data_IF_286640376672
#
_entry.id   IF_286640376672
#
_cell.length_a   1.000
_cell.length_b   1.000
_cell.length_c   1.000
_cell.angle_alpha   90.00
_cell.angle_beta   90.00
_cell.angle_gamma   90.00
#
_symmetry.space_group_name_H-M   'P 1'
#
loop_
_entity.id
_entity.type
_entity.pdbx_description
1 polymer ?
#
# COMPACT_ATOMS: atom_id res chain seq x y z
N UNK A 1 -26.98 -1.41 -14.18
CA UNK A 1 -25.60 -0.50 -13.87
C UNK A 1 -24.78 -1.80 -12.81
N UNK A 2 -24.08 -2.47 -13.57
CA UNK A 2 -23.00 -4.00 -13.36
C UNK A 2 -22.34 -3.38 -11.69
N UNK A 3 -22.82 -4.58 -11.06
CA UNK A 3 -21.85 -4.25 -9.49
C UNK A 3 -20.82 -4.95 -9.89
N UNK A 4 -19.78 -3.91 -9.51
CA UNK A 4 -18.39 -4.08 -9.84
C UNK A 4 -17.95 -5.33 -8.57
N UNK A 5 -17.90 -6.04 -8.83
CA UNK A 5 -17.29 -7.36 -8.77
C UNK A 5 -15.90 -7.03 -7.93
N UNK A 6 -15.76 -6.37 -6.46
CA UNK A 6 -14.55 -5.83 -5.92
C UNK A 6 -14.06 -6.67 -5.26
N UNK A 7 -12.64 -7.41 -5.87
CA UNK A 7 -11.93 -8.39 -4.90
C UNK A 7 -11.66 -8.10 -4.05
N UNK A 8 -11.73 -9.31 -2.64
CA UNK A 8 -11.45 -9.23 -1.66
C UNK A 8 -10.30 -8.27 -1.31
N UNK A 9 -10.77 -7.13 -0.38
CA UNK A 9 -10.22 -6.02 0.21
C UNK A 9 -8.43 -6.44 0.54
N UNK A 10 -8.42 -7.84 1.22
CA UNK A 10 -7.26 -8.10 2.26
C UNK A 10 -6.43 -8.91 1.14
N UNK A 11 -6.87 -9.12 -0.06
CA UNK A 11 -5.85 -9.47 -1.33
C UNK A 11 -5.60 -8.40 -1.80
N UNK A 12 -6.26 -7.68 -1.98
CA UNK A 12 -5.63 -6.16 -2.65
C UNK A 12 -4.23 -5.43 -1.74
N UNK A 13 -4.26 -5.37 -0.74
CA UNK A 13 -3.35 -4.54 0.52
C UNK A 13 -2.43 -6.25 1.03
N UNK A 14 -1.46 -6.11 0.64
CA UNK A 14 -0.72 -7.19 1.10
C UNK A 14 0.58 -7.18 2.67
N UNK A 15 1.01 -5.53 2.61
CA UNK A 15 1.50 -5.26 3.74
C UNK A 15 2.16 -3.83 3.91
N UNK A 16 2.45 -3.37 5.15
CA UNK A 16 2.93 -1.43 5.21
C UNK A 16 4.46 -2.13 4.62
N UNK A 17 4.81 -0.76 4.06
CA UNK A 17 6.19 -0.50 3.35
C UNK A 17 7.34 0.42 4.56
N UNK A 18 8.12 -0.49 5.24
CA UNK A 18 8.83 0.61 6.01
C UNK A 18 10.04 0.31 5.68
N UNK A 19 10.48 1.63 5.69
CA UNK A 19 12.06 2.96 5.46
C UNK A 19 11.59 3.91 5.86
N UNK A 20 13.22 4.61 6.20
CA UNK A 20 12.81 5.98 6.47
C UNK A 20 12.35 6.92 5.80
N UNK A 21 12.19 6.74 4.41
CA UNK A 21 11.39 7.67 3.42
C UNK A 21 9.80 8.09 3.79
N UNK A 22 9.17 6.52 4.55
CA UNK A 22 8.04 6.38 4.71
C UNK A 22 7.59 6.95 6.09
N UNK A 23 8.57 6.88 6.47
CA UNK A 23 8.99 7.62 8.06
C UNK A 23 7.93 9.02 8.39
N UNK A 24 9.23 9.87 7.15
CA UNK A 24 8.92 10.91 6.91
C UNK A 24 7.89 11.78 6.42
N UNK A 25 7.07 10.35 5.12
CA UNK A 25 5.43 10.81 4.68
C UNK A 25 4.26 10.45 5.70
N UNK A 26 5.11 10.14 6.45
CA UNK A 26 3.79 9.55 7.38
C UNK A 26 3.07 11.05 8.40
N UNK A 27 4.33 12.09 9.05
CA UNK A 27 4.28 13.06 9.36
C UNK A 27 2.99 14.36 8.33
N UNK A 28 3.16 14.04 6.71
CA UNK A 28 2.76 14.25 6.16
C UNK A 28 1.22 13.57 5.49
N UNK A 29 0.28 12.63 6.77
CA UNK A 29 -0.35 12.10 6.39
C UNK A 29 -0.45 10.87 5.17
N UNK A 30 0.76 10.48 5.13
CA UNK A 30 0.70 9.71 3.80
C UNK A 30 1.16 8.10 4.23
N UNK A 31 0.43 7.29 3.72
CA UNK A 31 1.02 5.41 4.48
C UNK A 31 1.39 5.00 3.22
N UNK A 32 2.40 4.18 3.04
CA UNK A 32 2.88 3.39 2.08
C UNK A 32 2.40 2.13 1.77
N UNK A 33 2.16 1.01 1.40
CA UNK A 33 1.76 -0.23 0.79
C UNK A 33 2.06 -0.73 0.13
N UNK A 34 2.30 -2.11 -0.04
CA UNK A 34 2.64 -3.07 -0.95
C UNK A 34 1.31 -3.39 -1.17
N UNK A 35 0.84 -3.65 -2.47
CA UNK A 35 -0.25 -4.13 -2.83
C UNK A 35 -0.43 -4.95 -4.12
N UNK A 36 -1.49 -5.53 -4.50
CA UNK A 36 -1.36 -6.31 -6.00
C UNK A 36 -1.09 -5.71 -7.51
N UNK A 37 -0.17 -6.14 -7.84
CA UNK A 37 0.14 -5.32 -9.15
C UNK A 37 -0.82 -5.68 -10.08
N UNK A 38 -1.79 -5.96 -9.99
CA UNK A 38 -2.93 -6.11 -10.93
C UNK A 38 -3.93 -4.66 -10.35
N UNK A 39 -4.01 -4.91 -9.32
CA UNK A 39 -5.30 -3.74 -8.88
C UNK A 39 -4.84 -2.08 -9.15
N UNK A 40 -6.32 -1.61 -9.74
CA UNK A 40 -6.30 -0.27 -10.11
C UNK A 40 -6.52 0.54 -8.76
N UNK A 41 -6.21 1.62 -8.83
CA UNK A 41 -6.25 2.67 -7.51
C UNK A 41 -7.46 3.06 -6.99
N UNK A 42 -8.92 2.81 -7.65
CA UNK A 42 -10.19 2.43 -7.17
C UNK A 42 -10.49 1.52 -6.25
N UNK A 43 -10.07 0.21 -6.88
CA UNK A 43 -9.75 -1.10 -5.66
C UNK A 43 -8.95 -0.53 -4.33
N UNK A 44 -7.92 -0.12 -4.40
CA UNK A 44 -6.86 -0.01 -3.64
C UNK A 44 -7.92 1.34 -2.51
N UNK A 45 -8.37 2.13 -2.72
CA UNK A 45 -9.09 3.27 -2.13
C UNK A 45 -10.21 2.35 -1.36
N UNK A 46 -10.80 1.20 -2.21
CA UNK A 46 -11.79 0.77 -1.39
C UNK A 46 -11.55 0.28 -0.50
N UNK A 47 -10.52 -0.63 -0.64
CA UNK A 47 -9.73 -1.50 0.05
C UNK A 47 -9.23 -1.06 1.75
N UNK A 48 -8.65 0.17 1.21
CA UNK A 48 -8.16 0.77 2.78
C UNK A 48 -9.49 1.48 3.34
N UNK A 49 -9.99 1.91 2.82
CA UNK A 49 -11.25 2.37 3.53
C UNK A 49 -12.15 1.52 4.65
N UNK A 50 -12.59 0.13 3.47
CA UNK A 50 -13.22 -1.12 3.95
C UNK A 50 -12.21 -1.55 5.29
N UNK A 51 -10.72 -2.02 5.20
CA UNK A 51 -9.88 -2.15 6.34
C UNK A 51 -9.84 -1.65 7.54
N UNK A 52 -9.63 -0.63 6.98
CA UNK A 52 -9.08 0.76 8.13
C UNK A 52 -10.18 1.70 8.83
N UNK A 53 -11.40 1.88 8.17
CA UNK A 53 -12.09 2.90 8.54
C UNK A 53 -11.85 4.14 8.55
N UNK A 54 -10.84 4.45 7.22
CA UNK A 54 -10.23 5.89 6.82
C UNK A 54 -11.25 6.28 5.98
N UNK A 55 -10.48 8.16 6.17
CA UNK A 55 -11.41 8.75 4.88
C UNK A 55 -10.26 8.89 3.92
N UNK A 56 -9.96 8.25 2.30
CA UNK A 56 -8.96 8.32 1.84
C UNK A 56 -8.84 9.40 0.68
N UNK A 57 -8.18 10.12 0.67
CA UNK A 57 -8.12 11.61 -0.05
C UNK A 57 -7.54 11.29 -1.57
N UNK A 58 -6.33 10.36 -1.78
CA UNK A 58 -5.94 10.17 -2.69
C UNK A 58 -4.81 9.07 -2.75
N UNK A 59 -4.61 8.46 -3.67
CA UNK A 59 -3.46 7.17 -4.25
C UNK A 59 -2.72 7.26 -5.42
N UNK A 60 -1.68 7.15 -4.70
CA UNK A 60 -0.53 7.24 -5.70
C UNK A 60 -0.03 6.02 -5.96
N UNK A 61 0.54 5.49 -7.17
CA UNK A 61 0.87 3.85 -7.55
C UNK A 61 2.14 4.01 -8.72
N UNK A 62 2.59 3.15 -7.61
CA UNK A 62 4.32 2.74 -8.70
C UNK A 62 4.49 1.57 -8.99
N UNK A 63 4.85 1.17 -9.78
CA UNK A 63 5.28 0.06 -10.36
C UNK A 63 6.79 -0.83 -9.91
N UNK A 64 7.20 -1.23 -8.93
CA UNK A 64 8.54 -1.75 -8.83
C UNK A 64 9.48 -2.99 -9.38
N UNK A 65 9.89 -2.99 -10.77
CA UNK A 65 10.70 -4.71 -10.90
C UNK A 65 11.27 -5.12 -10.20
N UNK A 66 11.35 -6.32 -9.67
CA UNK A 66 12.43 -7.24 -9.01
C UNK A 66 13.48 -6.74 -9.36
N UNK A 67 14.30 -7.05 -8.34
CA UNK A 67 16.21 -6.67 -8.46
C UNK A 67 16.26 -7.92 -9.09
N UNK A 68 17.32 -8.32 -10.11
CA UNK A 68 18.08 -9.43 -10.39
C UNK A 68 18.95 -9.44 -9.82
N UNK A 69 19.08 -11.21 -8.90
CA UNK A 69 20.05 -11.86 -8.01
C UNK A 69 20.75 -12.85 -8.78
N UNK A 70 22.01 -12.94 -8.44
CA UNK A 70 22.48 -14.37 -8.52
C UNK A 70 22.37 -15.27 -7.57
N UNK A 71 22.05 -16.36 -7.80
CA UNK A 71 21.57 -17.78 -7.28
C UNK A 71 22.95 -18.76 -8.01
N UNK A 72 22.77 -19.42 -6.97
CA UNK A 72 23.84 -21.00 -7.16
C UNK A 72 24.22 -20.88 -8.17
N UNK A 73 22.88 -21.69 -8.88
CA UNK A 73 22.86 -22.02 -10.30
C UNK A 73 22.50 -21.40 -11.44
N UNK A 74 22.50 -19.86 -11.18
CA UNK A 74 22.94 -18.48 -11.88
C UNK A 74 21.43 -17.72 -12.03
N UNK A 75 20.95 -16.49 -12.27
CA UNK A 75 20.52 -15.76 -12.63
C UNK A 75 18.91 -16.01 -11.87
N UNK A 76 18.49 -15.39 -10.95
CA UNK A 76 17.24 -15.18 -10.71
C UNK A 76 16.24 -13.78 -10.71
N UNK A 77 15.54 -13.79 -10.72
CA UNK A 77 14.79 -12.43 -9.76
C UNK A 77 13.43 -12.40 -8.99
N UNK A 78 13.78 -11.08 -8.15
CA UNK A 78 12.66 -11.28 -7.25
C UNK A 78 11.62 -11.11 -7.52
N UNK A 79 10.29 -11.40 -7.07
CA UNK A 79 8.94 -10.88 -7.24
C UNK A 79 8.75 -9.28 -7.86
N UNK A 80 8.45 -8.83 -8.57
CA UNK A 80 8.10 -7.50 -9.07
C UNK A 80 7.00 -7.00 -8.09
N UNK A 81 6.82 -6.08 -7.33
CA UNK A 81 5.61 -5.35 -6.76
C UNK A 81 5.11 -4.16 -6.86
N UNK A 82 3.69 -4.04 -6.89
CA UNK A 82 3.39 -2.68 -7.07
C UNK A 82 3.51 -1.88 -5.65
N UNK A 83 3.81 -0.68 -5.07
CA UNK A 83 3.68 0.09 -3.96
C UNK A 83 2.41 1.53 -4.16
N UNK A 84 1.57 1.97 -3.18
CA UNK A 84 0.66 2.52 -3.10
C UNK A 84 0.90 3.67 -2.32
N UNK A 85 0.91 4.64 -2.34
CA UNK A 85 0.90 5.69 -1.40
C UNK A 85 -0.33 6.49 -1.16
N UNK A 86 -1.20 6.53 0.01
CA UNK A 86 -2.04 6.58 0.16
C UNK A 86 -2.05 8.09 0.76
N UNK A 87 -2.74 9.35 0.62
CA UNK A 87 -2.98 9.75 1.25
C UNK A 87 -4.35 10.05 2.26
N UNK A 88 -4.46 10.18 3.35
CA UNK A 88 -5.91 10.09 4.62
C UNK A 88 -5.71 11.62 4.59
N UNK A 89 -7.25 11.76 4.71
CA UNK A 89 -7.76 13.57 6.05
C UNK A 89 -8.50 12.94 7.01
N UNK A 90 -8.18 13.46 7.63
CA UNK A 90 -8.27 13.64 9.26
C UNK A 90 -7.66 12.12 9.97
N UNK A 91 -8.46 11.42 10.97
CA UNK A 91 -7.93 10.72 11.59
C UNK A 91 -7.53 9.23 10.87
N UNK A 92 -6.02 9.30 10.90
CA UNK A 92 -5.28 8.33 10.76
C UNK A 92 -6.05 6.79 11.62
N UNK A 93 -6.51 6.81 12.43
CA UNK A 93 -7.37 5.56 13.34
C UNK A 93 -6.35 4.28 13.21
N UNK A 94 -6.68 3.13 12.68
CA UNK A 94 -6.01 1.97 12.50
C UNK A 94 -4.65 2.11 11.97
N UNK A 95 -4.67 2.91 11.06
CA UNK A 95 -3.20 3.12 10.70
C UNK A 95 -1.94 3.58 11.19
N UNK A 96 -2.92 4.24 12.17
CA UNK A 96 -1.73 4.78 13.20
C UNK A 96 -1.00 3.53 13.65
N UNK A 97 -1.72 2.93 13.89
CA UNK A 97 -1.30 1.56 14.93
C UNK A 97 -0.07 0.97 14.32
N UNK A 98 -0.49 0.78 13.23
CA UNK A 98 0.53 -0.33 12.30
C UNK A 98 1.37 0.21 11.70
N UNK A 99 1.93 1.42 11.77
CA UNK A 99 3.34 2.38 11.46
C UNK A 99 4.02 2.46 12.29
N UNK A 100 3.27 2.07 13.79
CA UNK A 100 4.73 2.51 15.18
C UNK A 100 3.85 3.21 15.85
N UNK A 101 2.72 4.33 16.15
CA UNK A 101 2.01 4.88 16.99
C UNK A 101 2.49 5.78 17.75
N UNK A 102 3.09 6.76 17.36
CA UNK A 102 2.64 8.24 18.00
C UNK A 102 3.24 9.34 17.04
N UNK A 103 2.19 10.23 16.47
CA UNK A 103 2.76 10.96 15.69
C UNK A 103 1.82 12.38 16.68
N UNK A 104 2.86 12.83 17.80
CA UNK A 104 2.16 14.19 18.45
C UNK A 104 2.29 15.47 17.60
#
# INVERSE_FOLDING_TARGET
MSEVTVADPRDIIIKPVISEKTYTLLGEGKYTFEVDPRANKSHIKIAIKQIFGVDVKSVNTLNRSGKRKRTRTGWGQRKSVKHAIVTVEGDPGRLGEIFGGQIS
#
